data_IF_300445236837
#
_entry.id   IF_300445236837
#
_cell.length_a   1.000
_cell.length_b   1.000
_cell.length_c   1.000
_cell.angle_alpha   90.00
_cell.angle_beta   90.00
_cell.angle_gamma   90.00
#
_symmetry.space_group_name_H-M   'P 1'
#
loop_
_entity.id
_entity.type
_entity.pdbx_description
1 polymer ?
#
# COMPACT_ATOMS: atom_id res chain seq x y z
N UNK A 1 -6.08 2.58 -42.91
CA UNK A 1 -6.32 1.05 -42.47
C UNK A 1 -6.56 1.59 -41.11
N UNK A 2 -7.50 1.35 -40.04
CA UNK A 2 -7.65 2.19 -38.97
C UNK A 2 -7.14 0.56 -38.42
N UNK A 3 -6.25 0.69 -37.40
CA UNK A 3 -5.52 -0.51 -36.72
C UNK A 3 -5.94 -0.30 -35.43
N UNK A 4 -7.03 -1.06 -34.90
CA UNK A 4 -7.85 -1.25 -33.67
C UNK A 4 -7.43 -2.07 -32.85
N UNK A 5 -6.05 -1.80 -32.23
CA UNK A 5 -4.95 -2.77 -31.36
C UNK A 5 -5.35 -2.20 -30.16
N UNK A 6 -5.96 -2.76 -29.59
CA UNK A 6 -5.78 -2.50 -27.95
C UNK A 6 -4.33 -2.97 -27.26
N UNK A 7 -3.50 -2.23 -26.98
CA UNK A 7 -1.98 -2.93 -26.64
C UNK A 7 -2.23 -2.63 -25.19
N UNK A 8 -2.22 -3.91 -24.79
CA UNK A 8 -2.00 -4.20 -23.09
C UNK A 8 -0.41 -4.29 -22.87
N UNK A 9 0.28 -3.77 -21.65
CA UNK A 9 1.78 -3.69 -21.45
C UNK A 9 1.92 -4.55 -20.97
N UNK A 10 2.79 -5.73 -21.26
CA UNK A 10 3.45 -7.45 -20.50
C UNK A 10 3.78 -6.95 -19.36
N UNK A 11 4.76 -6.39 -19.60
CA UNK A 11 6.43 -5.93 -18.54
C UNK A 11 7.36 -5.15 -19.19
N UNK A 12 7.95 -4.37 -18.28
CA UNK A 12 9.07 -3.53 -18.21
C UNK A 12 10.04 -3.72 -19.54
N UNK A 13 10.52 -4.69 -20.34
CA UNK A 13 11.18 -5.49 -21.12
C UNK A 13 10.81 -4.36 -22.57
N UNK A 14 9.73 -3.98 -22.33
CA UNK A 14 9.68 -3.19 -24.00
C UNK A 14 9.26 -1.48 -23.77
N UNK A 15 9.16 -1.02 -22.64
CA UNK A 15 9.30 0.35 -22.21
C UNK A 15 9.91 1.30 -22.85
N UNK A 16 11.40 1.01 -23.55
CA UNK A 16 11.85 2.16 -24.27
C UNK A 16 11.78 1.78 -25.57
N UNK A 17 11.18 0.63 -26.63
CA UNK A 17 10.72 0.45 -27.30
C UNK A 17 9.34 1.31 -27.80
N UNK A 18 8.56 0.83 -26.52
CA UNK A 18 7.48 1.59 -26.36
C UNK A 18 6.95 3.29 -26.84
N UNK A 19 8.17 4.20 -25.89
CA UNK A 19 8.78 5.43 -25.82
C UNK A 19 8.88 5.53 -27.12
N UNK A 20 10.11 5.40 -27.54
CA UNK A 20 10.59 5.58 -29.03
C UNK A 20 9.56 5.42 -30.15
N UNK A 21 8.55 4.50 -30.34
CA UNK A 21 7.80 4.64 -31.38
C UNK A 21 6.33 5.58 -30.68
N UNK A 22 6.53 6.14 -29.48
CA UNK A 22 5.20 7.50 -28.82
C UNK A 22 6.20 8.66 -29.42
N UNK A 23 7.46 8.65 -29.55
CA UNK A 23 8.12 9.99 -30.32
C UNK A 23 7.78 10.26 -31.56
N UNK A 24 7.45 9.05 -32.25
CA UNK A 24 6.86 9.31 -33.18
C UNK A 24 5.72 9.83 -33.88
N UNK A 25 4.49 9.52 -32.92
CA UNK A 25 2.91 10.00 -33.08
C UNK A 25 2.64 11.08 -32.11
N UNK A 26 2.90 12.34 -32.55
CA UNK A 26 2.69 13.77 -32.24
C UNK A 26 0.96 13.69 -30.81
N UNK A 27 0.90 14.59 -30.01
CA UNK A 27 0.08 14.68 -28.81
C UNK A 27 -1.37 14.42 -29.02
N UNK A 28 -1.75 13.92 -29.99
CA UNK A 28 -3.37 14.08 -29.55
C UNK A 28 -3.92 12.87 -29.72
N UNK A 29 -4.03 12.35 -28.12
CA UNK A 29 -5.42 11.41 -27.58
C UNK A 29 -4.76 10.42 -27.40
N UNK A 30 -4.08 10.32 -26.52
CA UNK A 30 -3.52 9.54 -25.42
C UNK A 30 -3.78 9.64 -23.90
N UNK A 31 -4.98 9.35 -23.09
CA UNK A 31 -4.82 9.35 -22.19
C UNK A 31 -3.81 8.24 -20.92
N UNK A 32 -2.65 9.43 -20.51
CA UNK A 32 -1.79 8.60 -19.79
C UNK A 32 -2.49 8.30 -18.46
N UNK A 33 -2.93 6.93 -18.76
CA UNK A 33 -3.75 6.57 -17.69
C UNK A 33 -2.79 5.30 -16.83
N UNK A 34 -1.14 5.11 -17.04
CA UNK A 34 -0.12 4.36 -16.40
C UNK A 34 1.07 4.83 -17.18
N UNK A 35 1.87 4.92 -15.52
CA UNK A 35 3.20 5.25 -15.41
C UNK A 35 3.61 4.08 -15.29
N UNK A 36 4.63 2.96 -15.95
CA UNK A 36 5.32 2.10 -15.54
C UNK A 36 6.42 2.52 -14.88
N UNK A 37 7.16 2.14 -13.74
CA UNK A 37 7.87 2.50 -12.34
C UNK A 37 7.74 3.55 -11.45
N UNK A 38 6.56 4.13 -10.80
CA UNK A 38 6.30 5.13 -9.46
C UNK A 38 6.28 3.41 -8.20
N UNK A 39 7.53 3.04 -8.23
CA UNK A 39 7.88 2.22 -7.08
C UNK A 39 7.58 3.70 -6.08
N UNK A 40 6.06 4.19 -5.88
CA UNK A 40 6.07 5.07 -4.84
C UNK A 40 5.71 4.61 -3.31
N UNK A 41 5.90 3.75 -3.17
CA UNK A 41 5.67 3.47 -1.62
C UNK A 41 7.44 2.89 -1.20
N UNK A 42 8.33 2.34 -2.56
CA UNK A 42 9.36 2.05 -1.65
C UNK A 42 10.31 3.14 -1.06
N UNK A 43 10.21 2.90 0.13
CA UNK A 43 11.32 3.26 1.33
C UNK A 43 10.96 3.05 2.98
N UNK A 44 11.70 3.72 3.57
CA UNK A 44 11.25 3.39 5.20
C UNK A 44 10.49 4.75 5.41
N UNK A 45 9.16 4.62 6.39
CA UNK A 45 8.56 5.61 6.84
C UNK A 45 8.27 5.19 8.61
N UNK A 46 8.41 6.15 9.12
CA UNK A 46 8.07 6.30 10.71
C UNK A 46 6.83 7.12 10.74
N UNK A 47 6.16 6.43 11.77
CA UNK A 47 4.77 7.24 11.96
C UNK A 47 5.26 8.60 12.36
N UNK A 48 4.29 9.67 12.13
CA UNK A 48 4.06 10.76 12.37
C UNK A 48 2.84 11.31 13.21
N UNK A 49 1.94 10.89 12.64
CA UNK A 49 0.53 10.72 13.27
C UNK A 49 -0.45 10.16 13.01
N UNK A 50 -1.04 9.75 14.00
CA UNK A 50 -2.60 9.15 14.01
C UNK A 50 -3.85 9.72 14.18
N UNK A 51 -4.94 9.77 14.06
CA UNK A 51 -6.64 9.76 14.22
C UNK A 51 -7.27 8.84 14.14
N UNK A 52 -7.80 8.60 15.41
CA UNK A 52 -9.00 7.90 15.81
C UNK A 52 -8.47 6.69 16.31
N UNK A 53 -7.40 6.22 16.73
CA UNK A 53 -6.53 5.09 16.81
C UNK A 53 -7.64 4.34 18.19
N UNK A 54 -7.81 4.83 19.18
CA UNK A 54 -8.29 4.46 20.00
C UNK A 54 -10.23 4.04 20.09
N UNK A 55 -10.66 4.69 19.26
CA UNK A 55 -12.13 3.79 18.46
C UNK A 55 -11.85 2.72 17.56
N UNK A 56 -11.29 2.91 16.93
CA UNK A 56 -10.68 1.90 16.11
C UNK A 56 -9.71 0.53 16.72
N UNK A 57 -8.90 0.90 17.61
CA UNK A 57 -8.53 -0.24 18.31
C UNK A 57 -9.54 -1.10 19.37
N UNK A 58 -10.56 -0.30 20.21
CA UNK A 58 -11.81 -0.80 20.70
C UNK A 58 -13.31 -1.21 19.87
N UNK A 59 -12.94 -0.95 18.66
CA UNK A 59 -13.71 -1.26 17.83
C UNK A 59 -13.31 -2.96 17.13
N UNK A 60 -12.20 -2.96 17.02
CA UNK A 60 -11.46 -3.97 16.47
C UNK A 60 -11.43 -5.27 17.84
N UNK A 61 -11.69 -5.00 19.07
CA UNK A 61 -12.03 -5.50 19.85
C UNK A 61 -10.80 -6.12 20.61
N UNK A 62 -9.58 -5.33 20.39
CA UNK A 62 -7.91 -5.15 21.39
C UNK A 62 -8.60 -5.08 22.69
N UNK A 63 -7.96 -5.42 23.73
CA UNK A 63 -8.04 -5.35 25.30
C UNK A 63 -7.29 -4.07 25.51
N UNK A 64 -7.65 -3.04 26.15
CA UNK A 64 -7.33 -1.88 26.74
C UNK A 64 -6.14 -1.37 26.97
N UNK A 65 -5.56 -2.80 27.64
CA UNK A 65 -3.76 -2.67 28.02
C UNK A 65 -3.36 -2.69 26.59
N UNK A 66 -3.67 -3.19 26.19
CA UNK A 66 -3.01 -3.59 24.10
C UNK A 66 -3.19 -2.61 23.76
N UNK A 67 -4.24 -1.54 23.87
CA UNK A 67 -4.42 -0.14 22.88
C UNK A 67 -3.44 0.98 23.74
N UNK A 68 -3.23 0.55 25.08
CA UNK A 68 -2.39 1.76 25.87
C UNK A 68 -0.59 1.56 25.28
N UNK A 69 -0.67 -0.06 25.86
CA UNK A 69 0.31 -0.38 24.94
C UNK A 69 1.24 0.39 23.83
N UNK A 70 0.35 -0.01 22.82
CA UNK A 70 0.22 0.18 21.20
C UNK A 70 0.57 1.46 21.14
N UNK A 71 -0.11 2.54 21.87
CA UNK A 71 -0.34 3.92 21.92
C UNK A 71 1.04 4.43 21.81
N UNK A 72 1.45 5.67 20.75
CA UNK A 72 2.40 6.06 20.84
C UNK A 72 3.68 5.40 20.36
N UNK A 73 3.32 4.00 20.16
CA UNK A 73 4.86 2.81 19.16
C UNK A 73 5.33 4.33 18.18
N UNK A 74 6.50 4.16 18.26
CA UNK A 74 7.17 4.68 16.76
C UNK A 74 7.39 3.36 16.12
N UNK A 75 6.14 3.37 15.16
CA UNK A 75 6.46 2.14 14.01
C UNK A 75 7.43 2.02 13.08
N UNK A 76 8.13 1.44 12.57
CA UNK A 76 8.71 1.85 11.47
C UNK A 76 8.33 1.21 9.94
N UNK A 77 7.98 1.77 9.15
CA UNK A 77 7.08 0.58 8.21
C UNK A 77 8.00 0.58 7.12
N UNK A 78 8.58 -0.55 6.73
CA UNK A 78 9.80 -0.18 5.43
C UNK A 78 8.76 -1.33 4.10
N UNK A 79 8.54 -0.72 2.93
CA UNK A 79 8.46 -1.18 2.11
C UNK A 79 9.10 -1.46 0.77
N UNK A 80 9.21 -2.32 0.32
CA UNK A 80 9.92 -2.69 -0.80
C UNK A 80 8.89 -3.12 -2.30
N UNK A 81 8.78 -2.87 -3.09
CA UNK A 81 8.00 -3.03 -3.99
C UNK A 81 8.70 -3.00 -5.67
N UNK A 82 8.36 -4.27 -6.26
CA UNK A 82 9.10 -4.91 -7.23
C UNK A 82 7.96 -4.97 -8.24
N UNK A 83 7.50 -3.99 -8.99
CA UNK A 83 6.18 -3.96 -10.04
C UNK A 83 5.12 -4.27 -9.00
N UNK A 84 4.78 -5.27 -9.17
CA UNK A 84 3.51 -5.70 -8.51
C UNK A 84 3.82 -6.54 -7.36
N UNK A 85 4.81 -7.21 -6.99
CA UNK A 85 4.99 -7.77 -5.59
C UNK A 85 5.66 -6.33 -4.66
N UNK A 86 5.88 -6.77 -3.75
CA UNK A 86 5.37 -6.01 -2.31
C UNK A 86 6.09 -6.51 -0.60
N UNK A 87 7.11 -6.20 -0.26
CA UNK A 87 7.35 -6.68 1.18
C UNK A 87 6.98 -5.61 2.03
N UNK A 88 6.52 -5.90 2.88
CA UNK A 88 6.03 -4.63 3.67
C UNK A 88 6.44 -5.46 5.19
N UNK A 89 7.31 -4.42 5.94
CA UNK A 89 7.66 -5.20 7.13
C UNK A 89 7.09 -3.63 7.98
N UNK A 90 7.14 -4.24 9.35
CA UNK A 90 6.92 -3.58 10.06
C UNK A 90 7.47 -3.85 11.33
N UNK A 91 8.51 -2.47 12.32
CA UNK A 91 8.93 -2.56 13.25
C UNK A 91 8.55 -1.84 14.17
N UNK A 92 8.64 -2.87 15.33
CA UNK A 92 8.20 -2.39 16.63
C UNK A 92 9.19 -1.92 17.57
N UNK A 93 8.90 -1.05 18.37
CA UNK A 93 10.20 -0.93 19.61
C UNK A 93 9.47 -2.09 20.36
N UNK A 94 10.86 -2.47 20.80
CA UNK A 94 10.77 -3.78 21.62
C UNK A 94 11.56 -4.84 20.64
N UNK A 95 12.02 -4.67 19.20
CA UNK A 95 12.24 -5.57 18.53
C UNK A 95 11.72 -6.59 17.48
N UNK A 96 10.12 -6.68 18.17
CA UNK A 96 9.45 -7.08 17.07
C UNK A 96 9.11 -6.73 16.25
N UNK A 97 9.04 -7.67 15.18
CA UNK A 97 8.84 -6.92 13.32
C UNK A 97 8.08 -8.29 12.74
N UNK A 98 6.85 -7.85 11.44
CA UNK A 98 6.56 -8.53 11.40
C UNK A 98 6.46 -7.99 9.46
N UNK A 99 6.77 -9.14 8.31
CA UNK A 99 6.85 -8.74 7.30
C UNK A 99 5.89 -9.38 6.46
N UNK A 100 4.80 -8.87 5.96
CA UNK A 100 3.93 -9.19 4.59
C UNK A 100 4.67 -9.41 3.01
N UNK A 101 4.22 -10.55 2.71
CA UNK A 101 4.97 -10.43 1.10
C UNK A 101 3.55 -10.52 0.20
N UNK A 102 3.08 -9.99 -0.16
CA UNK A 102 2.02 -10.01 -1.43
C UNK A 102 2.21 -9.45 -2.68
N UNK A 103 2.02 -10.20 -3.44
CA UNK A 103 1.69 -9.73 -4.89
C UNK A 103 0.01 -9.08 -5.44
N UNK A 104 -0.07 -7.92 -6.10
CA UNK A 104 -0.99 -7.49 -6.36
C UNK A 104 -1.88 -8.77 -7.31
N UNK A 105 -3.53 -8.19 -6.83
CA UNK A 105 -4.37 -9.46 -7.66
C UNK A 105 -4.25 -10.67 -6.93
N UNK A 106 -3.29 -11.39 -6.25
CA UNK A 106 -3.19 -12.48 -6.08
C UNK A 106 -3.49 -12.53 -4.70
N UNK A 107 -4.38 -13.72 -3.73
CA UNK A 107 -4.85 -14.21 -2.65
C UNK A 107 -2.85 -14.70 -2.07
N UNK A 108 -2.84 -13.99 -1.10
CA UNK A 108 -1.49 -13.83 -0.15
C UNK A 108 -1.79 -14.60 1.31
N UNK A 109 -0.87 -15.26 2.47
CA UNK A 109 -0.75 -15.16 3.56
C UNK A 109 -0.02 -13.85 3.96
N UNK A 110 -1.46 -13.66 4.58
CA UNK A 110 -0.54 -12.30 5.64
C UNK A 110 -0.85 -12.78 7.30
N UNK A 111 -0.03 -11.30 7.67
CA UNK A 111 0.10 -11.62 9.28
C UNK A 111 -0.61 -10.52 9.74
N UNK A 112 -1.76 -9.89 10.74
CA UNK A 112 -2.17 -8.90 11.74
C UNK A 112 -0.78 -8.64 12.71
N UNK A 113 -0.81 -7.72 13.41
CA UNK A 113 -0.04 -6.94 14.61
C UNK A 113 -0.66 -8.05 15.56
N UNK A 114 -1.72 -9.06 15.61
CA UNK A 114 -2.10 -9.90 16.59
C UNK A 114 -1.63 -11.23 16.56
N UNK A 115 -0.36 -11.31 15.54
CA UNK A 115 -0.01 -12.82 15.47
C UNK A 115 -1.01 -13.91 14.40
N UNK A 116 -2.24 -13.31 13.89
CA UNK A 116 -2.83 -14.20 13.50
C UNK A 116 -3.16 -13.82 11.93
N UNK A 117 -3.04 -15.10 10.82
CA UNK A 117 -2.60 -15.58 9.73
C UNK A 117 -3.93 -15.54 9.30
N UNK A 118 -3.78 -15.22 8.38
CA UNK A 118 -5.17 -14.71 7.48
C UNK A 118 -4.85 -14.43 5.79
N UNK A 119 -5.57 -15.45 4.92
CA UNK A 119 -5.57 -14.71 3.20
C UNK A 119 -6.07 -13.58 2.91
N UNK A 120 -5.56 -13.36 2.35
CA UNK A 120 -6.14 -11.93 1.92
C UNK A 120 -5.36 -11.36 0.22
N UNK A 121 -6.37 -10.91 -0.74
CA UNK A 121 -5.86 -10.25 -1.81
C UNK A 121 -5.86 -8.90 -1.99
N UNK A 122 -4.71 -8.28 -2.05
CA UNK A 122 -4.19 -7.22 -2.30
C UNK A 122 -4.65 -6.36 -3.69
N UNK A 123 -5.39 -5.05 -3.72
CA UNK A 123 -5.28 -4.47 -4.63
C UNK A 123 -4.90 -3.60 -5.11
N UNK A 124 -4.46 -2.51 -6.80
CA UNK A 124 -3.99 -1.39 -6.76
C UNK A 124 -5.27 -0.48 -7.64
N UNK A 125 -5.64 -0.23 -6.46
CA UNK A 125 -6.99 0.94 -7.16
C UNK A 125 -6.19 2.51 -7.16
N UNK A 126 -6.43 3.47 -8.64
CA UNK A 126 -5.95 4.70 -8.75
C UNK A 126 -4.20 5.07 -7.84
N UNK A 127 -3.57 4.28 -7.48
CA UNK A 127 -2.16 4.34 -6.74
C UNK A 127 -2.32 4.26 -5.89
N UNK A 128 -3.37 3.50 -5.21
CA UNK A 128 -3.69 3.01 -3.44
C UNK A 128 -3.71 1.47 -3.49
N UNK A 129 -2.84 1.30 -2.32
CA UNK A 129 -2.91 -0.47 -2.12
C UNK A 129 -4.69 -0.51 -1.39
N UNK A 130 -5.06 -1.36 -1.91
CA UNK A 130 -6.26 -1.58 -1.13
C UNK A 130 -6.62 -2.87 -0.82
N UNK A 131 -6.35 -2.89 0.68
CA UNK A 131 -6.84 -4.73 0.82
C UNK A 131 -8.33 -4.74 1.86
N UNK A 132 -9.02 -5.43 1.50
CA UNK A 132 -10.86 -6.15 2.25
C UNK A 132 -10.10 -7.57 2.88
N UNK A 133 -10.17 -6.60 4.38
CA UNK A 133 -9.55 -7.46 5.64
C UNK A 133 -11.01 -8.01 6.04
N UNK A 134 -11.50 -9.22 6.69
CA UNK A 134 -13.05 -9.77 7.08
C UNK A 134 -13.79 -8.70 7.95
N UNK A 135 -12.99 -7.67 8.58
CA UNK A 135 -13.75 -6.78 9.62
C UNK A 135 -13.35 -5.62 9.52
N UNK A 136 -12.69 -4.99 8.36
CA UNK A 136 -12.08 -3.96 8.36
C UNK A 136 -11.26 -3.40 6.93
N UNK A 137 -11.86 -2.20 5.91
CA UNK A 137 -11.28 -2.18 5.07
C UNK A 137 -10.18 -1.25 5.28
N UNK A 138 -8.99 -1.52 4.12
CA UNK A 138 -7.62 -0.68 4.41
C UNK A 138 -7.23 -0.22 3.24
N UNK A 139 -6.91 0.84 3.27
CA UNK A 139 -5.92 2.15 1.92
C UNK A 139 -5.31 2.49 2.47
N UNK A 140 -4.05 2.60 1.25
CA UNK A 140 -2.49 2.88 1.41
C UNK A 140 -1.89 3.78 0.36
N UNK A 141 -1.71 4.70 0.36
CA UNK A 141 -1.29 5.42 -0.66
C UNK A 141 -0.42 6.41 -0.64
N UNK A 142 0.21 6.99 -1.22
CA UNK A 142 1.72 8.09 -1.18
C UNK A 142 0.83 9.71 -1.30
N UNK A 143 1.11 10.28 -0.17
CA UNK A 143 0.60 11.65 -0.29
C UNK A 143 1.82 12.72 0.18
N UNK A 144 2.05 13.65 -0.50
CA UNK A 144 3.26 14.48 -0.41
C UNK A 144 4.46 13.92 0.16
N UNK A 145 4.90 12.82 -0.07
CA UNK A 145 6.06 11.70 0.00
C UNK A 145 5.96 11.44 1.43
N UNK A 146 4.63 11.55 2.19
CA UNK A 146 4.06 10.59 2.89
C UNK A 146 3.56 9.37 2.99
N UNK A 147 3.68 7.91 3.80
CA UNK A 147 2.74 7.04 3.68
C UNK A 147 1.61 7.33 4.37
N UNK A 148 0.58 7.36 3.71
CA UNK A 148 -1.24 7.50 4.70
C UNK A 148 -1.82 6.30 4.23
N UNK A 149 -2.12 5.43 5.57
CA UNK A 149 -2.79 4.53 5.71
C UNK A 149 -4.32 5.08 6.37
N UNK A 150 -5.23 4.34 5.79
CA UNK A 150 -6.36 4.43 6.18
C UNK A 150 -7.33 3.35 6.30
N UNK A 151 -7.64 2.81 7.41
CA UNK A 151 -8.12 1.74 8.23
C UNK A 151 -9.72 2.12 8.41
N UNK A 152 -10.91 1.60 7.92
CA UNK A 152 -12.24 1.79 8.69
C UNK A 152 -13.42 0.52 8.78
N UNK A 153 -14.07 0.84 9.81
CA UNK A 153 -14.65 -0.38 10.76
C UNK A 153 -16.06 0.22 10.64
N UNK A 154 -17.17 -0.41 10.48
CA UNK A 154 -18.40 0.21 10.80
C UNK A 154 -18.31 1.67 10.66
N UNK A 155 -17.88 2.51 10.24
CA UNK A 155 -18.15 3.67 9.80
C UNK A 155 -17.22 4.23 10.84
N UNK A 156 -16.23 4.34 11.51
CA UNK A 156 -15.08 4.26 12.25
C UNK A 156 -14.37 4.68 11.55
N UNK A 157 -12.87 5.78 11.15
CA UNK A 157 -11.95 5.28 10.06
C UNK A 157 -10.98 6.14 11.11
N UNK A 158 -9.78 4.83 11.12
CA UNK A 158 -8.14 5.29 11.67
C UNK A 158 -7.48 5.83 10.47
N UNK A 159 -6.65 7.18 10.55
CA UNK A 159 -5.68 7.63 9.50
C UNK A 159 -4.47 7.33 10.20
N UNK A 160 -3.62 6.79 9.65
CA UNK A 160 -1.97 6.88 9.96
C UNK A 160 -1.17 7.49 8.80
N UNK A 161 -0.16 8.74 9.57
CA UNK A 161 0.62 9.28 8.44
C UNK A 161 2.30 9.10 8.87
N UNK A 162 2.72 8.61 8.11
CA UNK A 162 4.18 8.08 8.47
C UNK A 162 5.04 8.88 7.42
N UNK A 163 5.96 9.77 7.90
CA UNK A 163 6.61 10.19 7.39
C UNK A 163 8.12 9.74 6.69
N UNK A 164 8.68 9.74 5.16
CA UNK A 164 9.59 8.81 4.68
C UNK A 164 11.20 8.79 5.50
N UNK A 165 11.95 7.95 6.05
CA UNK A 165 12.79 7.73 6.35
C UNK A 165 13.95 8.43 5.40
N UNK A 166 14.40 9.36 4.98
CA UNK A 166 16.06 9.82 4.07
C UNK A 166 16.68 8.71 3.98
#
# INVERSE_FOLDING_TARGET
MAFNGKYEIESEKNYDEFMKRLGEWGPKNIFLGWSPGSMAFNGKYEIESEKNYDEFMKRLGLPSDAIEKGRNFKIVTEVQQDGQNFTWSQHYPGGHSMTNKFTIGKECDMETMGGKKFKATVQMEGGKVVVDFPNYHQTSEIVGGKLVEISTIGGVTYERVSKRLA
#
